data_IF_115632078078
#
_entry.id   IF_115632078078
#
_cell.length_a   1.000
_cell.length_b   1.000
_cell.length_c   1.000
_cell.angle_alpha   90.00
_cell.angle_beta   90.00
_cell.angle_gamma   90.00
#
_symmetry.space_group_name_H-M   'P 1'
#
loop_
_entity.id
_entity.type
_entity.pdbx_description
1 polymer ?
#
# COMPACT_ATOMS: atom_id res chain seq x y z
N UNK A 1 19.29 82.23 11.33
CA UNK A 1 19.96 81.41 12.63
C UNK A 1 19.19 80.08 12.20
N UNK A 2 19.62 79.00 11.86
CA UNK A 2 19.50 77.79 11.50
C UNK A 2 20.26 76.67 12.21
N UNK A 3 19.55 76.33 13.55
CA UNK A 3 20.16 75.29 14.33
C UNK A 3 20.55 73.75 13.39
N UNK A 4 21.44 73.63 13.20
CA UNK A 4 21.94 72.15 12.31
C UNK A 4 21.29 70.57 13.28
N UNK A 5 20.71 69.92 12.97
CA UNK A 5 19.91 68.98 14.20
C UNK A 5 21.12 67.78 13.55
N UNK A 6 22.13 67.30 14.67
CA UNK A 6 23.22 65.53 14.38
C UNK A 6 22.45 64.53 14.73
N UNK A 7 21.90 64.22 14.36
CA UNK A 7 20.74 62.94 14.22
C UNK A 7 21.66 61.34 13.57
N UNK A 8 21.42 60.75 14.47
CA UNK A 8 22.05 59.48 14.16
C UNK A 8 22.96 58.78 13.28
N UNK A 9 23.78 58.51 14.21
CA UNK A 9 24.77 57.05 13.89
C UNK A 9 25.11 55.76 14.77
N UNK A 10 23.61 56.10 15.75
CA UNK A 10 23.60 54.95 16.37
C UNK A 10 22.35 54.06 16.07
N UNK A 11 21.97 53.55 14.90
CA UNK A 11 20.90 53.00 14.40
C UNK A 11 21.34 51.47 13.46
N UNK A 12 22.59 51.78 12.69
CA UNK A 12 23.25 50.73 12.43
C UNK A 12 23.94 49.96 12.64
N UNK A 13 24.20 49.82 14.12
CA UNK A 13 25.45 49.33 15.02
C UNK A 13 24.40 48.36 15.66
N UNK A 14 23.13 48.83 16.10
CA UNK A 14 21.87 47.63 16.80
C UNK A 14 21.95 46.82 16.19
N UNK A 15 21.43 46.68 14.51
CA UNK A 15 20.99 46.18 13.75
C UNK A 15 22.43 44.94 13.55
N UNK A 16 23.53 45.54 13.01
CA UNK A 16 24.36 44.21 12.66
C UNK A 16 24.61 43.15 14.04
N UNK A 17 24.13 44.03 15.41
CA UNK A 17 24.47 42.83 16.79
C UNK A 17 23.68 42.06 16.50
N UNK A 18 22.25 42.42 16.07
CA UNK A 18 20.73 41.42 15.78
C UNK A 18 21.37 40.00 15.16
N UNK A 19 22.16 40.43 13.97
CA UNK A 19 22.52 39.77 12.65
C UNK A 19 23.14 38.53 13.11
N UNK A 20 23.91 38.43 14.29
CA UNK A 20 25.12 37.35 14.40
C UNK A 20 24.69 36.32 15.56
N UNK A 21 23.32 36.41 16.16
CA UNK A 21 22.79 35.61 16.60
C UNK A 21 22.03 34.07 16.18
N UNK A 22 21.55 34.67 14.77
CA UNK A 22 20.81 33.46 13.67
C UNK A 22 21.81 32.29 13.48
N UNK A 23 23.01 32.20 13.10
CA UNK A 23 23.78 30.98 12.42
C UNK A 23 24.38 30.45 13.53
N UNK A 24 22.94 29.45 14.15
CA UNK A 24 23.62 27.87 15.08
C UNK A 24 23.10 27.07 13.68
N UNK A 25 24.66 26.56 13.34
CA UNK A 25 25.11 24.99 12.96
C UNK A 25 23.97 24.16 13.20
N UNK A 26 22.92 23.90 13.06
CA UNK A 26 22.02 23.03 13.13
C UNK A 26 22.68 21.15 12.82
N UNK A 27 23.65 20.99 13.04
CA UNK A 27 24.66 20.07 13.24
C UNK A 27 23.83 18.56 13.84
N UNK A 28 22.77 19.03 14.00
CA UNK A 28 22.19 17.17 13.96
C UNK A 28 22.70 15.73 13.59
N UNK A 29 24.13 15.40 13.70
CA UNK A 29 24.34 14.19 13.17
C UNK A 29 23.87 13.11 14.35
N UNK A 30 22.41 13.12 13.78
CA UNK A 30 21.68 11.74 14.27
C UNK A 30 22.56 10.73 14.15
N UNK A 31 23.92 9.89 14.96
CA UNK A 31 24.33 8.85 14.96
C UNK A 31 23.67 7.69 15.28
N UNK A 32 22.80 6.92 14.87
CA UNK A 32 21.95 6.20 15.17
C UNK A 32 22.41 4.78 15.42
N UNK A 33 22.37 4.88 16.73
CA UNK A 33 23.29 3.54 17.19
C UNK A 33 22.46 2.37 16.87
N UNK A 34 23.75 1.00 16.63
CA UNK A 34 23.26 -0.12 16.65
C UNK A 34 22.01 -0.75 17.30
N UNK A 35 22.06 -0.78 18.88
CA UNK A 35 21.26 -0.87 19.21
C UNK A 35 19.86 -0.30 19.16
N UNK A 36 19.23 1.57 18.97
CA UNK A 36 18.31 1.72 18.32
C UNK A 36 17.54 1.41 17.03
N UNK A 37 18.25 0.88 16.42
CA UNK A 37 18.29 0.24 14.24
C UNK A 37 17.75 -1.12 15.01
N UNK A 38 18.30 -1.70 15.88
CA UNK A 38 17.95 -3.22 16.60
C UNK A 38 16.60 -3.10 17.42
N UNK A 39 16.28 -2.21 18.13
CA UNK A 39 14.92 -1.93 19.00
C UNK A 39 14.09 -1.78 17.95
N UNK A 40 14.35 -0.95 16.78
CA UNK A 40 13.69 -0.56 15.73
C UNK A 40 12.71 -1.69 15.28
N UNK A 41 14.12 -2.62 14.62
CA UNK A 41 13.43 -3.76 14.00
C UNK A 41 12.63 -4.85 14.60
N UNK A 42 13.03 -4.65 15.59
CA UNK A 42 12.32 -6.01 17.01
C UNK A 42 10.77 -5.73 17.06
N UNK A 43 10.37 -4.03 17.41
CA UNK A 43 9.76 -3.59 17.74
C UNK A 43 8.57 -2.84 16.91
N UNK A 44 8.81 -2.50 15.81
CA UNK A 44 7.88 -2.15 14.93
C UNK A 44 8.11 -2.79 13.27
N UNK A 45 9.59 -2.87 12.50
CA UNK A 45 9.54 -3.87 11.19
C UNK A 45 8.75 -5.37 11.56
N UNK A 46 8.87 -6.51 12.50
CA UNK A 46 8.94 -7.81 12.69
C UNK A 46 7.85 -8.02 12.58
N UNK A 47 6.96 -7.13 13.89
CA UNK A 47 5.62 -7.23 14.10
C UNK A 47 4.44 -6.38 13.22
N UNK A 48 5.19 -5.95 12.50
CA UNK A 48 4.54 -5.07 11.17
C UNK A 48 4.18 -5.79 10.17
N UNK A 49 5.41 -7.11 9.62
CA UNK A 49 5.49 -8.17 8.70
C UNK A 49 4.44 -8.84 8.91
N UNK A 50 5.23 -9.60 10.15
CA UNK A 50 4.20 -9.96 11.09
C UNK A 50 2.87 -10.59 10.73
N UNK A 51 2.17 -8.97 11.29
CA UNK A 51 0.51 -8.66 11.44
C UNK A 51 0.50 -8.75 9.77
N UNK A 52 1.12 -8.20 8.52
CA UNK A 52 0.64 -8.16 7.30
C UNK A 52 0.15 -9.75 6.84
N UNK A 53 1.40 -10.99 7.27
CA UNK A 53 1.45 -11.92 6.62
C UNK A 53 0.15 -12.75 7.52
N UNK A 54 -0.30 -12.53 8.89
CA UNK A 54 -1.79 -13.01 9.37
C UNK A 54 -3.03 -12.39 9.20
N UNK A 55 -2.77 -11.39 8.76
CA UNK A 55 -4.03 -10.77 7.88
C UNK A 55 -4.55 -10.83 6.62
N UNK A 56 -3.48 -11.22 5.83
CA UNK A 56 -3.33 -11.88 4.30
C UNK A 56 -3.61 -13.39 4.49
N UNK A 57 -3.15 -14.45 5.50
CA UNK A 57 -3.58 -15.84 6.29
C UNK A 57 -5.36 -15.72 6.09
N UNK A 58 -5.58 -14.78 7.01
CA UNK A 58 -7.36 -14.20 7.47
C UNK A 58 -7.82 -14.79 6.30
N UNK A 59 -7.53 -13.55 4.93
CA UNK A 59 -8.16 -13.02 4.12
C UNK A 59 -8.09 -14.33 3.25
N UNK A 60 -7.02 -15.27 2.71
CA UNK A 60 -6.89 -16.12 1.85
C UNK A 60 -7.83 -17.49 2.41
N UNK A 61 -7.44 -17.83 3.94
CA UNK A 61 -8.88 -18.97 4.60
C UNK A 61 -10.33 -18.68 4.40
N UNK A 62 -10.59 -16.96 3.99
CA UNK A 62 -12.13 -17.21 4.13
C UNK A 62 -12.32 -17.29 2.53
N UNK A 63 -10.90 -16.91 1.23
CA UNK A 63 -11.52 -17.03 -0.05
C UNK A 63 -11.18 -18.61 -0.16
N UNK A 64 -10.63 -19.51 0.35
CA UNK A 64 -10.67 -20.90 -0.16
C UNK A 64 -12.05 -21.60 -0.14
N UNK A 65 -12.91 -21.09 0.53
CA UNK A 65 -14.64 -21.80 0.67
C UNK A 65 -15.55 -21.13 -0.60
N UNK A 66 -15.01 -19.89 -1.25
CA UNK A 66 -16.04 -18.41 -2.46
C UNK A 66 -16.16 -19.20 -3.61
N UNK A 67 -15.45 -21.06 -3.98
CA UNK A 67 -15.55 -21.29 -5.17
C UNK A 67 -17.03 -22.99 -4.80
N UNK A 68 -17.03 -22.95 -3.95
CA UNK A 68 -17.75 -23.73 -3.42
C UNK A 68 -19.76 -23.46 -3.18
N UNK A 69 -19.72 -22.29 -2.44
CA UNK A 69 -20.84 -21.71 -2.38
C UNK A 69 -20.76 -19.96 -2.66
N UNK A 70 -20.47 -19.88 -4.01
CA UNK A 70 -20.92 -18.65 -4.37
C UNK A 70 -22.19 -17.71 -4.34
N UNK A 71 -21.82 -16.77 -3.46
CA UNK A 71 -22.93 -16.13 -3.04
C UNK A 71 -22.67 -14.56 -2.27
N UNK A 72 -23.49 -13.48 -2.53
CA UNK A 72 -22.83 -11.99 -2.18
C UNK A 72 -22.53 -11.91 -0.56
N UNK A 73 -23.11 -13.34 -0.22
CA UNK A 73 -22.86 -13.11 1.66
C UNK A 73 -21.38 -13.39 1.71
N UNK A 74 -20.68 -14.72 1.04
CA UNK A 74 -19.71 -14.99 1.07
C UNK A 74 -18.47 -14.01 1.28
N UNK A 75 -18.75 -13.32 -0.45
CA UNK A 75 -17.74 -11.59 -0.51
C UNK A 75 -18.50 -10.94 0.86
N UNK A 76 -19.22 -10.98 1.40
CA UNK A 76 -19.62 -9.68 2.41
C UNK A 76 -18.27 -10.37 3.64
N UNK A 77 -18.64 -11.21 3.98
CA UNK A 77 -17.82 -12.06 4.89
C UNK A 77 -16.19 -12.13 4.70
N UNK A 78 -15.61 -11.66 3.03
CA UNK A 78 -14.62 -11.15 3.04
C UNK A 78 -14.10 -9.60 3.17
N UNK A 79 -14.86 -9.22 2.92
CA UNK A 79 -14.50 -7.32 2.99
C UNK A 79 -14.49 -7.25 4.45
N UNK A 80 -14.22 -7.38 5.51
CA UNK A 80 -13.80 -6.98 6.85
C UNK A 80 -11.98 -7.32 6.98
N UNK A 81 -11.79 -8.61 6.14
CA UNK A 81 -10.68 -9.36 6.60
C UNK A 81 -10.15 -8.52 5.14
N UNK A 82 -10.29 -8.40 3.92
CA UNK A 82 -9.49 -7.16 2.97
C UNK A 82 -9.38 -6.15 3.79
N UNK A 83 -10.03 -5.41 4.28
CA UNK A 83 -10.00 -4.07 5.18
C UNK A 83 -8.85 -4.35 6.02
N UNK A 84 -8.57 -5.16 7.07
CA UNK A 84 -7.61 -5.61 8.11
C UNK A 84 -6.36 -5.78 6.74
N UNK A 85 -5.91 -6.75 6.01
CA UNK A 85 -5.35 -6.80 5.41
C UNK A 85 -4.80 -5.67 4.63
N UNK A 86 -5.35 -4.79 4.22
CA UNK A 86 -4.96 -3.82 3.55
C UNK A 86 -4.87 -2.78 4.87
N UNK A 87 -4.91 -2.46 5.56
CA UNK A 87 -4.80 -1.78 6.97
C UNK A 87 -2.83 -2.86 7.15
N UNK A 88 -2.94 -3.38 7.50
CA UNK A 88 -1.22 -3.76 7.80
C UNK A 88 -0.22 -3.96 6.65
N UNK A 89 -0.88 -3.90 5.38
CA UNK A 89 -0.04 -3.29 4.38
C UNK A 89 -0.02 -1.62 4.62
N UNK A 90 -0.31 -1.06 4.40
CA UNK A 90 -0.47 0.33 4.54
C UNK A 90 0.54 0.65 5.84
N UNK A 91 0.41 0.26 6.89
CA UNK A 91 1.41 -0.20 7.94
C UNK A 91 2.82 -0.50 7.74
N UNK A 92 3.13 -1.63 6.65
CA UNK A 92 4.34 -1.88 5.89
C UNK A 92 4.83 -0.73 5.65
N UNK A 93 3.91 -0.38 4.58
CA UNK A 93 4.92 0.40 3.16
C UNK A 93 5.62 1.60 4.09
N UNK A 94 5.58 2.27 5.39
CA UNK A 94 6.07 2.98 6.36
C UNK A 94 7.75 2.52 6.08
N UNK A 95 7.73 1.19 5.78
CA UNK A 95 9.26 0.76 5.95
C UNK A 95 10.05 0.28 4.72
N UNK A 96 11.08 1.64 4.54
CA UNK A 96 11.33 1.77 3.53
C UNK A 96 13.29 0.45 3.45
N UNK A 97 12.75 -0.29 2.95
CA UNK A 97 13.76 -1.76 2.77
C UNK A 97 12.97 -2.82 2.98
N UNK A 98 14.26 -3.50 3.15
CA UNK A 98 13.86 -5.41 3.15
C UNK A 98 12.99 -5.94 2.39
N UNK A 99 12.39 -7.02 2.37
CA UNK A 99 11.76 -7.52 1.30
C UNK A 99 10.89 -7.30 0.52
N UNK A 100 10.05 -6.02 1.00
CA UNK A 100 8.77 -5.40 0.27
C UNK A 100 9.27 -4.59 -0.79
N UNK A 101 10.75 -4.38 -0.79
CA UNK A 101 11.49 -3.54 -1.99
C UNK A 101 12.36 -4.66 -3.25
N UNK A 102 12.24 -6.07 -2.54
CA UNK A 102 12.63 -6.85 -3.58
C UNK A 102 11.72 -7.21 -4.69
N UNK A 103 12.19 -7.03 -5.92
CA UNK A 103 11.29 -7.15 -7.20
C UNK A 103 10.43 -6.11 -7.14
N UNK A 104 10.13 -5.42 -6.13
CA UNK A 104 9.24 -4.34 -6.52
C UNK A 104 7.70 -4.78 -5.64
N UNK A 105 8.31 -5.87 -4.67
CA UNK A 105 7.05 -6.75 -4.38
C UNK A 105 5.68 -5.64 -3.84
N UNK A 106 6.10 -4.49 -2.95
CA UNK A 106 5.58 -3.44 -2.20
C UNK A 106 4.45 -3.47 -3.74
N UNK A 107 4.92 -2.64 -4.86
CA UNK A 107 4.47 -2.27 -6.25
C UNK A 107 3.70 -3.90 -6.44
N UNK A 108 3.71 -4.60 -6.47
CA UNK A 108 3.08 -6.13 -6.99
C UNK A 108 1.25 -6.23 -6.15
N UNK A 109 1.79 -5.92 -4.58
CA UNK A 109 0.75 -6.06 -3.63
C UNK A 109 0.02 -5.02 -3.96
N UNK A 110 0.41 -3.63 -3.72
CA UNK A 110 -0.45 -2.34 -4.25
C UNK A 110 -0.05 -1.50 -5.06
N UNK A 111 -0.54 -1.70 -5.95
CA UNK A 111 -0.41 -1.16 -7.54
C UNK A 111 -1.26 0.37 -7.53
N UNK A 112 -0.53 1.79 -7.11
CA UNK A 112 -0.51 2.79 -6.57
C UNK A 112 0.30 3.81 -6.93
N UNK A 113 -0.06 5.34 -7.45
CA UNK A 113 -1.40 5.43 -8.05
C UNK A 113 -1.84 4.53 -9.32
N UNK A 114 -2.77 4.13 -9.43
CA UNK A 114 -3.34 4.01 -10.88
C UNK A 114 -4.32 4.80 -11.88
N UNK A 115 -2.96 5.63 -11.66
CA UNK A 115 -3.59 7.24 -12.79
C UNK A 115 -4.29 6.74 -14.02
N UNK A 116 -3.95 5.81 -15.34
CA UNK A 116 -4.79 5.11 -15.88
C UNK A 116 -5.96 4.93 -16.12
N UNK A 117 -6.73 4.13 -15.07
CA UNK A 117 -7.85 3.37 -15.00
C UNK A 117 -7.11 1.97 -14.98
N UNK A 118 -5.88 1.92 -14.94
CA UNK A 118 -5.60 0.39 -15.76
C UNK A 118 -6.02 -1.07 -14.90
N UNK A 119 -6.43 -0.98 -13.82
CA UNK A 119 -6.79 -1.90 -13.01
C UNK A 119 -8.91 -2.34 -13.24
N UNK A 120 -8.87 -0.99 -13.37
CA UNK A 120 -10.57 -1.41 -14.02
C UNK A 120 -10.15 -1.51 -15.90
N UNK A 121 -9.65 -1.27 -16.16
CA UNK A 121 -9.88 -2.12 -18.08
C UNK A 121 -8.97 -2.94 -18.52
N UNK A 122 -7.80 -3.61 -16.99
CA UNK A 122 -7.21 -4.65 -17.48
C UNK A 122 -8.54 -5.90 -16.88
N UNK A 123 -8.91 -5.52 -15.92
CA UNK A 123 -9.59 -6.83 -14.94
C UNK A 123 -11.14 -7.16 -15.88
N UNK A 124 -11.38 -5.65 -16.51
CA UNK A 124 -12.94 -6.17 -17.70
C UNK A 124 -12.44 -7.21 -18.53
N UNK A 125 -11.28 -6.75 -19.42
CA UNK A 125 -10.77 -7.46 -20.07
C UNK A 125 -10.52 -8.71 -19.67
N UNK A 126 -9.95 -9.21 -18.83
CA UNK A 126 -9.92 -10.10 -17.93
C UNK A 126 -11.46 -11.36 -17.59
N UNK A 127 -12.21 -10.70 -17.18
CA UNK A 127 -13.61 -10.87 -16.53
C UNK A 127 -14.03 -11.89 -17.97
N UNK A 128 -14.20 -10.28 -19.18
CA UNK A 128 -14.67 -10.66 -20.26
C UNK A 128 -13.81 -12.29 -21.01
N UNK A 129 -12.73 -12.47 -21.02
CA UNK A 129 -12.06 -13.70 -21.20
C UNK A 129 -12.26 -14.73 -20.88
N UNK A 130 -12.37 -14.77 -19.33
CA UNK A 130 -12.52 -15.82 -18.79
C UNK A 130 -11.99 -17.25 -18.69
N UNK A 131 -10.47 -16.78 -18.79
CA UNK A 131 -9.95 -17.89 -19.61
C UNK A 131 -8.95 -18.55 -18.31
N UNK A 132 -9.81 -19.68 -17.81
CA UNK A 132 -9.88 -20.32 -16.06
C UNK A 132 -8.53 -21.42 -16.43
N UNK A 133 -8.39 -21.63 -17.58
CA UNK A 133 -7.13 -22.89 -17.84
C UNK A 133 -5.54 -21.76 -17.58
N UNK A 134 -5.64 -20.75 -18.34
CA UNK A 134 -4.69 -20.21 -18.51
C UNK A 134 -4.67 -19.39 -17.23
N UNK A 135 -5.23 -19.16 -16.14
CA UNK A 135 -5.57 -18.51 -15.02
C UNK A 135 -4.66 -19.96 -14.00
N UNK A 136 -5.41 -21.12 -14.35
CA UNK A 136 -4.71 -22.27 -13.47
C UNK A 136 -3.74 -22.80 -13.60
N UNK A 137 -2.94 -22.87 -15.06
CA UNK A 137 -1.38 -23.37 -15.15
C UNK A 137 -0.50 -21.89 -15.01
N UNK A 138 -0.98 -20.53 -15.16
CA UNK A 138 0.27 -19.55 -15.21
C UNK A 138 0.10 -18.66 -13.79
N UNK A 139 -1.16 -19.05 -13.33
CA UNK A 139 -1.27 -18.19 -11.58
C UNK A 139 -0.92 -16.89 -11.95
N UNK A 140 -0.40 -15.66 -11.21
CA UNK A 140 0.02 -14.07 -11.63
C UNK A 140 1.00 -14.15 -11.58
N UNK A 141 2.08 -15.06 -11.59
CA UNK A 141 3.58 -14.61 -12.22
C UNK A 141 3.61 -14.10 -13.21
N UNK A 142 3.19 -14.26 -14.25
CA UNK A 142 3.30 -13.11 -15.67
C UNK A 142 2.31 -12.24 -15.83
N UNK A 143 1.46 -11.94 -14.70
CA UNK A 143 0.02 -10.77 -14.72
C UNK A 143 0.56 -9.50 -14.31
N UNK A 144 -0.16 -8.83 -15.37
CA UNK A 144 0.12 -7.08 -14.95
C UNK A 144 0.02 -6.85 -13.35
N UNK A 145 0.72 -6.05 -12.61
CA UNK A 145 0.82 -5.91 -11.31
C UNK A 145 -1.04 -5.16 -10.81
N UNK A 146 -1.12 -4.38 -12.10
CA UNK A 146 -2.61 -4.22 -12.22
C UNK A 146 -3.80 -5.35 -11.35
N UNK A 147 -3.80 -6.41 -11.92
CA UNK A 147 -4.20 -7.78 -11.62
C UNK A 147 -3.51 -8.36 -10.56
N UNK A 148 -2.66 -8.31 -9.89
CA UNK A 148 -2.25 -9.37 -9.27
C UNK A 148 -2.36 -9.03 -7.78
N UNK A 149 -2.96 -7.96 -7.01
CA UNK A 149 -2.60 -7.47 -5.90
C UNK A 149 -4.11 -7.05 -5.40
N UNK A 150 -3.64 -6.43 -4.03
CA UNK A 150 -5.19 -5.37 -3.17
C UNK A 150 -6.47 -4.86 -4.43
N UNK A 151 -5.11 -3.65 -5.29
CA UNK A 151 -6.83 -2.86 -6.12
C UNK A 151 -7.61 -3.80 -6.97
N UNK A 152 -7.49 -4.95 -7.46
CA UNK A 152 -7.88 -5.56 -8.31
C UNK A 152 -9.12 -6.57 -7.45
N UNK A 153 -8.35 -6.99 -6.44
CA UNK A 153 -9.29 -7.44 -5.49
C UNK A 153 -10.64 -6.39 -4.50
N UNK A 154 -9.85 -5.62 -4.41
CA UNK A 154 -10.99 -4.54 -3.98
C UNK A 154 -11.74 -4.45 -4.86
N UNK A 155 -11.88 -3.80 -6.35
CA UNK A 155 -13.05 -4.09 -7.49
C UNK A 155 -13.85 -5.54 -7.79
N UNK A 156 -13.31 -6.75 -7.17
CA UNK A 156 -14.13 -7.50 -7.15
C UNK A 156 -15.02 -8.01 -6.08
N UNK A 157 -14.85 -7.37 -4.61
CA UNK A 157 -15.06 -7.49 -3.71
C UNK A 157 -16.05 -6.16 -3.13
N UNK A 158 -16.11 -5.67 -3.76
CA UNK A 158 -17.00 -4.06 -3.66
C UNK A 158 -17.63 -3.62 -4.64
N UNK A 159 -17.28 -3.52 -5.77
CA UNK A 159 -18.11 -2.91 -6.97
C UNK A 159 -19.06 -4.25 -7.54
N UNK A 160 -20.18 -3.39 -7.24
CA UNK A 160 -21.83 -4.40 -8.10
C UNK A 160 -21.54 -4.91 -8.59
N UNK A 161 -21.09 -4.72 -9.99
CA UNK A 161 -20.85 -4.68 -11.15
C UNK A 161 -20.23 -6.35 -11.48
N UNK A 162 -18.85 -6.25 -10.67
CA UNK A 162 -17.85 -7.14 -10.46
C UNK A 162 -18.16 -8.70 -9.44
N UNK A 163 -18.93 -8.28 -8.35
CA UNK A 163 -19.62 -8.74 -7.23
C UNK A 163 -20.53 -9.78 -7.89
N UNK A 164 -21.27 -9.23 -9.08
CA UNK A 164 -22.37 -10.06 -9.68
C UNK A 164 -21.75 -10.99 -10.30
N UNK A 165 -20.42 -10.45 -11.36
CA UNK A 165 -20.08 -11.30 -12.29
C UNK A 165 -20.06 -13.03 -11.31
N UNK A 166 -18.82 -12.21 -10.72
CA UNK A 166 -18.28 -13.36 -9.62
C UNK A 166 -19.29 -14.63 -9.39
N UNK A 167 -20.36 -14.25 -8.83
CA UNK A 167 -21.56 -15.18 -8.19
C UNK A 167 -22.08 -15.64 -9.66
N UNK A 168 -22.39 -14.42 -10.45
CA UNK A 168 -23.21 -15.44 -12.04
C UNK A 168 -22.47 -16.37 -13.27
N UNK A 169 -20.65 -16.45 -12.82
CA UNK A 169 -20.09 -17.20 -13.47
C UNK A 169 -20.15 -18.74 -13.83
N UNK A 170 -21.01 -19.75 -14.45
CA UNK A 170 -21.09 -20.86 -14.20
C UNK A 170 -19.39 -21.80 -13.79
N UNK A 171 -18.61 -21.19 -14.78
CA UNK A 171 -17.35 -21.86 -15.11
C UNK A 171 -16.34 -21.37 -13.95
N UNK A 172 -16.87 -20.86 -12.83
CA UNK A 172 -16.10 -20.23 -11.51
C UNK A 172 -14.77 -19.53 -11.63
N UNK A 173 -14.79 -18.52 -12.81
CA UNK A 173 -13.35 -18.29 -13.37
C UNK A 173 -13.34 -16.89 -12.38
N UNK A 174 -14.11 -16.08 -11.94
CA UNK A 174 -14.40 -15.03 -10.79
C UNK A 174 -13.79 -15.56 -9.54
N UNK A 175 -14.24 -16.40 -8.88
CA UNK A 175 -13.86 -16.79 -7.63
C UNK A 175 -12.46 -17.79 -7.56
N UNK A 176 -12.11 -18.55 -8.66
CA UNK A 176 -10.53 -18.53 -8.63
C UNK A 176 -9.95 -17.76 -8.98
N UNK A 177 -10.08 -16.51 -9.35
CA UNK A 177 -9.43 -15.12 -9.37
C UNK A 177 -8.81 -14.74 -8.20
N UNK A 178 -10.13 -14.68 -7.85
CA UNK A 178 -10.17 -14.12 -5.78
C UNK A 178 -9.12 -14.69 -5.12
N UNK A 179 -9.39 -16.39 -5.25
CA UNK A 179 -8.80 -17.58 -4.56
C UNK A 179 -6.92 -17.26 -5.04
N UNK A 180 -7.01 -16.69 -6.31
CA UNK A 180 -5.44 -16.86 -7.28
C UNK A 180 -4.89 -15.69 -5.97
N UNK A 181 -5.36 -14.58 -6.30
CA UNK A 181 -5.12 -12.82 -5.52
C UNK A 181 -4.98 -13.18 -4.07
N UNK A 182 -5.14 -13.87 -3.21
CA UNK A 182 -5.48 -13.98 -1.86
C UNK A 182 -4.58 -14.80 -1.87
N UNK A 183 -3.94 -15.87 -2.63
CA UNK A 183 -2.64 -16.92 -2.68
C UNK A 183 -1.33 -16.03 -2.91
N UNK A 184 -1.40 -15.12 -3.81
CA UNK A 184 -0.67 -14.28 -4.10
C UNK A 184 -0.27 -12.75 -3.19
N UNK A 185 -0.97 -12.94 -2.33
CA UNK A 185 -0.28 -11.91 -0.64
C UNK A 185 0.11 -12.40 0.22
#
# INVERSE_FOLDING_TARGET
MVKKCTSSHLIPIIFAALTWFIIIPSHANLLVSNNEVKAWVDQYVLPSYKNLHQANLHLQTHAGGLCDAKSLHQLDKMQPHFSKALEAMAYSQAIDGGPMQDELRNFQLYFWPDRNNLVNKQLAKLIDESNLQVLQELGLEHASVALAGYPALERLLFEPYYRQTVIQDQEKFGCYYIVTITNNL
#
